data_IF_580783085433
#
_entry.id   IF_580783085433
#
_cell.length_a   1.000
_cell.length_b   1.000
_cell.length_c   1.000
_cell.angle_alpha   90.00
_cell.angle_beta   90.00
_cell.angle_gamma   90.00
#
_symmetry.space_group_name_H-M   'P 1'
#
loop_
_entity.id
_entity.type
_entity.pdbx_description
1 polymer ?
#
# COMPACT_ATOMS: atom_id res chain seq x y z
N UNK A 1 2.09 18.78 1.51
CA UNK A 1 2.76 17.39 0.67
C UNK A 1 1.73 17.43 -0.76
N UNK A 2 2.41 17.00 -1.72
CA UNK A 2 1.85 16.76 -3.15
C UNK A 2 1.12 15.45 -3.52
N UNK A 3 0.04 15.71 -4.00
CA UNK A 3 -0.86 14.51 -4.33
C UNK A 3 0.32 13.60 -5.10
N UNK A 4 1.02 13.80 -6.17
CA UNK A 4 1.81 12.71 -6.66
C UNK A 4 2.89 12.20 -5.82
N UNK A 5 3.18 12.39 -5.09
CA UNK A 5 4.29 11.92 -3.91
C UNK A 5 3.39 10.70 -2.89
N UNK A 6 2.65 11.53 -2.87
CA UNK A 6 1.34 10.53 -1.81
C UNK A 6 0.87 9.50 -2.66
N UNK A 7 0.45 9.41 -4.27
CA UNK A 7 -0.31 8.36 -5.13
C UNK A 7 1.56 7.82 -5.28
N UNK A 8 2.31 7.88 -5.57
CA UNK A 8 3.43 7.06 -5.25
C UNK A 8 3.97 6.29 -4.48
N UNK A 9 3.68 7.10 -3.11
CA UNK A 9 3.91 5.97 -1.89
C UNK A 9 2.44 4.86 -1.79
N UNK A 10 1.65 5.21 -2.51
CA UNK A 10 0.44 4.04 -2.25
C UNK A 10 0.41 3.24 -3.48
N UNK A 11 1.02 3.72 -4.55
CA UNK A 11 1.59 2.35 -5.27
C UNK A 11 2.55 1.87 -5.13
N UNK A 12 2.96 2.06 -4.32
CA UNK A 12 4.72 1.46 -3.64
C UNK A 12 4.55 0.61 -2.75
N UNK A 13 3.55 0.76 -1.57
CA UNK A 13 3.14 0.21 -0.78
C UNK A 13 2.21 -1.08 -1.14
N UNK A 14 1.38 -0.92 -2.31
CA UNK A 14 0.67 -2.04 -2.95
C UNK A 14 1.36 -3.04 -3.83
N UNK A 15 2.32 -2.29 -4.35
CA UNK A 15 3.08 -3.27 -5.45
C UNK A 15 3.78 -4.44 -4.90
N UNK A 16 4.17 -4.11 -3.56
CA UNK A 16 5.69 -4.97 -2.72
C UNK A 16 4.65 -5.29 -1.16
N UNK A 17 2.80 -5.21 -1.68
CA UNK A 17 2.36 -6.09 -0.72
C UNK A 17 2.62 -5.09 1.30
N UNK A 18 3.64 -4.35 1.08
CA UNK A 18 4.32 -3.77 2.38
C UNK A 18 2.88 -3.42 3.70
N UNK A 19 3.27 -3.64 4.84
CA UNK A 19 2.61 -2.74 5.41
C UNK A 19 3.03 -1.07 5.37
N UNK A 20 1.57 -0.61 5.74
CA UNK A 20 2.09 1.10 5.66
C UNK A 20 3.01 1.95 6.30
N UNK A 21 3.65 1.30 7.47
CA UNK A 21 4.36 1.67 8.53
C UNK A 21 5.53 1.37 7.85
N UNK A 22 5.97 0.68 6.61
CA UNK A 22 7.18 0.10 6.45
C UNK A 22 7.24 0.99 4.46
N UNK A 23 6.50 1.78 4.57
CA UNK A 23 6.79 2.83 3.41
C UNK A 23 7.90 3.71 3.46
N UNK A 24 8.68 3.86 2.81
CA UNK A 24 9.78 4.75 2.51
C UNK A 24 9.80 5.91 3.14
N UNK A 25 10.10 6.62 3.92
CA UNK A 25 10.16 8.44 4.21
C UNK A 25 10.57 8.93 3.62
N UNK A 26 10.58 8.92 2.09
CA UNK A 26 10.57 10.04 1.03
C UNK A 26 9.13 10.10 0.61
N UNK A 27 8.52 9.29 0.70
CA UNK A 27 7.05 9.94 0.22
C UNK A 27 5.84 10.09 1.31
N UNK A 28 6.39 10.58 3.01
CA UNK A 28 6.22 11.07 3.60
C UNK A 28 4.89 10.09 4.60
N UNK A 29 4.82 10.73 5.78
CA UNK A 29 4.37 9.92 6.62
C UNK A 29 3.33 8.50 6.00
N UNK A 30 3.17 7.30 6.74
CA UNK A 30 2.27 6.46 6.71
C UNK A 30 0.95 6.45 6.68
N UNK A 31 0.59 7.32 8.05
CA UNK A 31 -0.70 7.71 8.29
C UNK A 31 -0.82 8.42 6.88
N UNK A 32 -0.80 9.82 6.57
CA UNK A 32 -1.02 10.20 5.36
C UNK A 32 -1.58 9.44 4.46
N UNK A 33 -0.13 8.77 4.12
CA UNK A 33 -0.99 7.51 2.81
C UNK A 33 -1.78 6.82 3.19
N UNK A 34 -2.13 5.81 4.05
CA UNK A 34 -3.08 5.39 4.56
C UNK A 34 -4.57 5.83 4.37
N UNK A 35 -4.33 7.11 5.11
CA UNK A 35 -6.04 7.96 5.40
C UNK A 35 -6.43 8.28 3.98
N UNK A 36 -5.01 9.04 2.28
CA UNK A 36 -5.59 9.32 1.26
C UNK A 36 -6.06 8.48 0.78
N UNK A 37 -5.21 7.26 0.86
CA UNK A 37 -5.88 5.93 0.09
C UNK A 37 -7.64 5.68 0.18
N UNK A 38 -7.58 5.51 1.54
CA UNK A 38 -9.21 4.61 2.30
C UNK A 38 -9.81 6.34 1.91
N UNK A 39 -9.43 7.76 2.00
CA UNK A 39 -10.21 8.37 1.47
C UNK A 39 -10.48 8.44 -0.14
N UNK A 40 -9.69 8.45 -0.61
CA UNK A 40 -9.66 8.12 -2.41
C UNK A 40 -10.87 6.88 -2.80
N UNK A 41 -10.30 6.01 -2.25
CA UNK A 41 -11.14 4.88 -2.57
C UNK A 41 -12.88 4.69 -2.12
N UNK A 42 -13.00 5.45 -1.02
CA UNK A 42 -14.59 5.38 -0.73
C UNK A 42 -14.98 6.54 -1.84
N UNK A 43 -14.34 7.82 -1.76
CA UNK A 43 -14.74 8.76 -3.11
C UNK A 43 -14.65 8.29 -4.82
N UNK A 44 -14.16 6.95 -4.73
CA UNK A 44 -13.88 6.28 -6.37
C UNK A 44 -13.14 6.23 -6.82
N UNK A 45 -12.04 7.97 -6.70
CA UNK A 45 -11.25 8.66 -7.17
C UNK A 45 -10.25 7.63 -8.07
N UNK A 46 -9.95 5.98 -7.01
CA UNK A 46 -8.39 5.49 -7.35
C UNK A 46 -9.23 4.62 -8.93
N UNK A 47 -10.85 4.29 -8.72
CA UNK A 47 -11.41 3.38 -9.50
C UNK A 47 -11.80 4.74 -11.35
N UNK A 48 -11.87 5.55 -10.96
CA UNK A 48 -11.57 6.95 -12.12
C UNK A 48 -10.57 7.05 -12.62
N UNK A 49 -9.52 7.53 -11.87
CA UNK A 49 -8.08 7.28 -12.68
C UNK A 49 -7.53 5.74 -13.84
N UNK A 50 -8.31 4.66 -12.70
CA UNK A 50 -8.08 3.33 -13.57
C UNK A 50 -8.39 3.55 -14.69
N UNK A 51 -10.02 3.85 -14.90
CA UNK A 51 -10.81 3.90 -16.03
C UNK A 51 -10.06 4.64 -17.30
N UNK A 52 -9.82 6.15 -16.84
CA UNK A 52 -9.24 7.35 -17.86
C UNK A 52 -7.84 6.34 -17.93
N UNK A 53 -7.35 5.39 -17.55
CA UNK A 53 -5.93 4.76 -18.52
C UNK A 53 -6.18 3.89 -18.64
N UNK A 54 -7.34 2.77 -18.57
CA UNK A 54 -7.62 2.01 -19.35
C UNK A 54 -8.17 1.95 -20.66
N UNK A 55 -8.60 3.75 -21.18
CA UNK A 55 -9.00 3.84 -22.21
C UNK A 55 -8.23 4.40 -23.45
N UNK A 56 -6.81 4.08 -22.63
CA UNK A 56 -5.86 4.83 -23.36
C UNK A 56 -4.92 3.38 -23.60
N UNK A 57 -4.99 2.29 -23.42
CA UNK A 57 -4.53 0.73 -23.50
C UNK A 57 -5.11 0.48 -25.11
N UNK A 58 -4.49 -0.60 -25.81
CA UNK A 58 -4.82 -0.97 -26.61
C UNK A 58 -5.54 -2.27 -26.44
N UNK A 59 -6.59 -2.06 -26.40
CA UNK A 59 -7.72 -3.23 -26.00
C UNK A 59 -7.80 -3.27 -24.50
N UNK A 60 -8.85 -4.33 -24.04
CA UNK A 60 -8.84 -5.13 -22.88
C UNK A 60 -8.20 -6.19 -22.59
N UNK A 61 -7.03 -5.88 -21.70
CA UNK A 61 -5.68 -7.66 -21.44
C UNK A 61 -6.79 -8.30 -20.55
N UNK A 62 -6.77 -9.47 -20.87
CA UNK A 62 -7.30 -10.04 -19.88
C UNK A 62 -5.79 -10.75 -19.06
N UNK A 63 -6.13 -9.90 -17.33
CA UNK A 63 -5.58 -10.00 -16.57
C UNK A 63 -6.46 -10.83 -15.39
N UNK A 64 -5.13 -12.48 -15.35
CA UNK A 64 -5.89 -12.99 -14.21
C UNK A 64 -5.13 -12.95 -13.22
N UNK A 65 -6.02 -11.92 -11.88
CA UNK A 65 -5.58 -11.51 -10.62
C UNK A 65 -5.75 -13.00 -9.90
N UNK A 66 -4.45 -13.69 -9.53
CA UNK A 66 -5.13 -14.43 -8.05
C UNK A 66 -4.48 -13.66 -6.76
N UNK A 67 -4.57 -14.26 -5.80
CA UNK A 67 -4.07 -13.34 -4.83
C UNK A 67 -4.04 -14.95 -3.58
N UNK A 68 -2.58 -15.17 -3.26
CA UNK A 68 -2.82 -15.99 -2.51
C UNK A 68 -2.62 -15.74 -0.80
N UNK A 69 -4.10 -15.99 0.04
CA UNK A 69 -3.79 -15.76 0.85
C UNK A 69 -3.71 -16.84 1.73
N UNK A 70 -2.51 -16.68 2.42
CA UNK A 70 -1.80 -17.32 3.82
C UNK A 70 -2.64 -16.92 4.68
N UNK A 71 -3.07 -17.52 5.99
CA UNK A 71 -3.94 -17.47 7.10
C UNK A 71 -1.79 -17.40 8.04
N UNK A 72 -2.02 -16.35 8.67
CA UNK A 72 -0.73 -16.42 9.80
C UNK A 72 -1.50 -17.11 10.80
N UNK A 73 -0.74 -18.03 11.41
CA UNK A 73 -1.24 -18.48 12.92
C UNK A 73 -1.03 -17.28 13.83
N UNK A 74 -1.67 -17.53 15.22
CA UNK A 74 -1.18 -16.83 16.45
C UNK A 74 0.32 -16.61 16.92
N UNK A 75 0.88 -17.66 16.15
CA UNK A 75 2.17 -17.34 16.94
C UNK A 75 3.33 -16.91 15.94
N UNK A 76 2.74 -17.00 14.66
CA UNK A 76 3.83 -16.21 13.67
C UNK A 76 3.71 -14.16 14.05
N UNK A 77 3.25 -14.08 14.61
CA UNK A 77 3.23 -12.36 15.34
C UNK A 77 4.14 -12.27 16.05
N UNK A 78 4.83 -12.99 16.65
CA UNK A 78 6.48 -12.79 17.67
C UNK A 78 7.84 -12.23 17.14
N UNK A 79 7.28 -11.06 16.33
CA UNK A 79 8.33 -10.03 16.37
C UNK A 79 8.20 -9.31 17.27
N UNK A 80 8.40 -9.83 18.58
CA UNK A 80 8.66 -8.39 19.42
C UNK A 80 10.11 -7.73 19.06
N UNK A 81 9.89 -6.35 19.37
CA UNK A 81 11.28 -5.52 19.42
C UNK A 81 11.77 -5.99 20.12
N UNK A 82 13.29 -6.80 19.43
CA UNK A 82 14.71 -6.62 20.48
C UNK A 82 14.78 -5.36 21.27
N UNK A 83 14.10 -5.45 22.49
CA UNK A 83 14.71 -4.40 23.50
C UNK A 83 15.43 -4.43 23.97
N UNK A 84 16.61 -3.89 23.38
CA UNK A 84 17.89 -3.56 23.95
C UNK A 84 18.32 -4.02 25.45
N UNK A 85 19.36 -4.96 25.44
CA UNK A 85 19.32 -4.90 27.18
C UNK A 85 20.31 -4.16 26.73
N UNK A 86 20.06 -3.37 27.90
CA UNK A 86 21.17 -2.22 28.32
C UNK A 86 21.93 -2.74 29.57
N UNK A 87 23.08 -3.43 29.56
CA UNK A 87 23.85 -3.74 30.70
C UNK A 87 24.17 -2.74 31.95
N UNK A 88 23.92 -3.15 32.59
CA UNK A 88 23.95 -2.49 34.53
C UNK A 88 25.34 -3.35 35.29
#
# INVERSE_FOLDING_TARGET
>A
MDDRQVLSGIIFVNRNGLRWRDAPREYGPHKKLYSRWKRWGAMGVLSRMMEGWSTQSAGPQILMIDATYLKAHRTASSVGVKKGISAA
#
